data_IF_613381949837
#
_entry.id   IF_613381949837
#
_cell.length_a   1.000
_cell.length_b   1.000
_cell.length_c   1.000
_cell.angle_alpha   90.00
_cell.angle_beta   90.00
_cell.angle_gamma   90.00
#
_symmetry.space_group_name_H-M   'P 1'
#
loop_
_entity.id
_entity.type
_entity.pdbx_description
1 polymer ?
#
# COMPACT_ATOMS: atom_id res chain seq x y z
N UNK A 1 -13.50 -20.55 -0.19
CA UNK A 1 -13.51 -18.72 -0.11
C UNK A 1 -14.43 -18.69 1.32
N UNK A 2 -13.69 -18.42 2.35
CA UNK A 2 -14.12 -18.00 3.57
C UNK A 2 -14.35 -16.52 3.74
N UNK A 3 -15.29 -15.89 3.43
CA UNK A 3 -14.88 -14.49 3.18
C UNK A 3 -15.15 -13.81 4.44
N UNK A 4 -15.02 -13.57 5.34
CA UNK A 4 -14.89 -12.66 5.93
C UNK A 4 -15.21 -10.99 5.58
N UNK A 5 -16.57 -10.18 5.82
CA UNK A 5 -16.78 -9.37 5.31
C UNK A 5 -15.94 -8.07 4.32
N UNK A 6 -14.49 -7.99 4.84
CA UNK A 6 -13.59 -7.41 4.18
C UNK A 6 -12.26 -7.81 3.63
N UNK A 7 -12.40 -8.96 3.80
CA UNK A 7 -11.30 -10.24 3.57
C UNK A 7 -11.20 -11.26 2.59
N UNK A 8 -10.50 -10.91 1.53
CA UNK A 8 -10.19 -11.92 0.76
C UNK A 8 -8.82 -12.90 0.79
N UNK A 9 -8.83 -14.23 0.34
CA UNK A 9 -7.97 -14.89 0.62
C UNK A 9 -7.36 -15.13 -0.93
N UNK A 10 -6.28 -14.98 -1.75
CA UNK A 10 -6.26 -15.21 -2.75
C UNK A 10 -5.03 -16.31 -2.68
N UNK A 11 -5.49 -17.73 -3.70
CA UNK A 11 -4.22 -18.65 -3.51
C UNK A 11 -3.88 -18.59 -4.85
N UNK A 12 -2.26 -18.67 -5.29
CA UNK A 12 -2.06 -18.61 -6.53
C UNK A 12 -1.12 -19.70 -6.85
N UNK A 13 -1.62 -20.66 -8.07
CA UNK A 13 -0.39 -21.30 -8.52
C UNK A 13 0.73 -21.18 -9.14
N UNK A 14 1.69 -19.56 -9.58
CA UNK A 14 2.60 -19.64 -10.11
C UNK A 14 2.88 -18.49 -8.95
N UNK A 15 4.37 -18.30 -8.22
CA UNK A 15 5.09 -17.34 -8.15
C UNK A 15 5.39 -16.34 -8.43
N UNK A 16 5.08 -16.18 -9.94
CA UNK A 16 5.59 -14.82 -10.72
C UNK A 16 4.51 -14.00 -11.02
N UNK A 17 3.03 -14.77 -10.86
CA UNK A 17 1.84 -13.98 -11.10
C UNK A 17 1.70 -13.69 -9.87
N UNK A 18 2.01 -14.57 -8.31
CA UNK A 18 1.53 -13.85 -7.28
C UNK A 18 2.66 -12.56 -7.07
N UNK A 19 4.17 -12.30 -7.59
CA UNK A 19 4.85 -11.50 -7.30
C UNK A 19 4.28 -10.11 -7.88
N UNK A 20 3.46 -10.47 -9.55
CA UNK A 20 2.89 -9.82 -10.38
C UNK A 20 1.63 -8.88 -9.92
N UNK A 21 1.32 -9.47 -8.73
CA UNK A 21 -0.48 -8.73 -8.45
C UNK A 21 0.24 -7.87 -7.25
N UNK A 22 1.10 -8.49 -6.33
CA UNK A 22 1.85 -7.50 -5.01
C UNK A 22 2.42 -6.10 -5.70
N UNK A 23 3.32 -6.25 -6.61
CA UNK A 23 4.04 -5.30 -7.43
C UNK A 23 2.99 -4.29 -8.29
N UNK A 24 2.17 -4.57 -8.78
CA UNK A 24 0.93 -3.92 -9.08
C UNK A 24 0.64 -2.67 -8.03
N UNK A 25 0.40 -3.26 -6.52
CA UNK A 25 -0.31 -2.53 -5.39
C UNK A 25 -2.04 -2.65 -5.26
N UNK A 26 -2.44 -1.64 -4.98
CA UNK A 26 -3.42 -1.47 -4.54
C UNK A 26 -4.42 -1.61 -5.87
N UNK A 27 -5.05 -2.29 -6.03
CA UNK A 27 -6.36 -2.64 -7.03
C UNK A 27 -7.64 -2.04 -7.04
N UNK A 28 -8.02 -1.53 -8.35
CA UNK A 28 -9.05 -0.63 -8.38
C UNK A 28 -10.17 -1.43 -8.90
N UNK A 29 -11.10 -1.98 -7.81
CA UNK A 29 -12.40 -2.99 -7.95
C UNK A 29 -13.27 -2.66 -7.65
N UNK A 30 -14.70 -2.51 -8.84
CA UNK A 30 -16.02 -2.12 -8.45
C UNK A 30 -16.27 -1.03 -7.65
N UNK A 31 -15.02 0.17 -7.74
CA UNK A 31 -15.28 1.17 -7.18
C UNK A 31 -14.92 1.32 -5.86
N UNK A 32 -14.42 -0.03 -5.57
CA UNK A 32 -13.66 0.16 -4.20
C UNK A 32 -11.86 0.16 -4.69
N UNK A 33 -11.22 0.26 -3.54
CA UNK A 33 -9.91 -0.12 -3.54
C UNK A 33 -9.10 -1.25 -2.56
N UNK A 34 -8.81 -1.96 -3.51
CA UNK A 34 -8.51 -3.62 -2.34
C UNK A 34 -6.77 -3.30 -2.52
N UNK A 35 -5.93 -3.46 -0.92
CA UNK A 35 -5.02 -3.26 -0.56
C UNK A 35 -4.70 -4.97 -1.04
N UNK A 36 -3.93 -5.11 -1.67
CA UNK A 36 -2.75 -6.65 -2.00
C UNK A 36 -1.56 -6.98 -1.47
N UNK A 37 -1.46 -7.82 -0.33
CA UNK A 37 -0.07 -7.92 0.20
C UNK A 37 0.31 -9.44 0.43
N UNK A 38 0.88 -9.97 0.89
CA UNK A 38 1.39 -11.03 1.37
C UNK A 38 0.96 -11.49 2.71
N UNK A 39 0.27 -12.43 2.69
CA UNK A 39 -0.35 -13.17 4.12
C UNK A 39 0.37 -13.37 4.89
N UNK A 40 0.41 -12.49 6.36
CA UNK A 40 1.27 -12.52 7.61
C UNK A 40 0.08 -13.26 8.88
N UNK A 41 0.28 -14.08 9.85
CA UNK A 41 -0.41 -14.31 11.16
C UNK A 41 -1.14 -13.12 11.66
N UNK A 42 -0.49 -11.78 11.53
CA UNK A 42 -1.02 -11.06 11.77
C UNK A 42 -2.04 -9.88 11.12
N UNK A 43 -2.71 -11.02 9.94
CA UNK A 43 -3.82 -9.56 9.23
C UNK A 43 -4.82 -10.24 10.36
N UNK A 44 -5.40 -10.56 10.84
CA UNK A 44 -6.54 -10.39 11.51
C UNK A 44 -6.47 -9.34 12.08
N UNK A 45 -5.61 -8.83 12.54
CA UNK A 45 -5.96 -6.95 13.36
C UNK A 45 -6.86 -6.31 11.69
N UNK A 46 -6.75 -6.34 10.74
CA UNK A 46 -7.62 -6.00 9.49
C UNK A 46 -9.19 -6.10 9.54
N UNK A 47 -9.46 -7.50 10.53
CA UNK A 47 -10.63 -8.67 10.45
C UNK A 47 -11.94 -7.75 10.20
N UNK A 48 -11.93 -6.35 11.28
CA UNK A 48 -12.95 -5.80 11.96
C UNK A 48 -13.02 -4.50 10.20
N UNK A 49 -12.56 -4.58 9.19
CA UNK A 49 -12.74 -3.90 7.71
C UNK A 49 -11.46 -2.47 8.57
N UNK A 50 -10.87 -2.45 7.40
CA UNK A 50 -9.83 -1.01 7.67
C UNK A 50 -10.57 0.28 8.25
N UNK A 51 -10.53 0.43 9.19
CA UNK A 51 -11.37 2.03 9.55
C UNK A 51 -10.52 3.56 8.78
N UNK A 52 -9.63 2.89 8.38
CA UNK A 52 -8.84 3.42 7.16
C UNK A 52 -8.85 3.57 6.21
N UNK A 53 -8.60 5.02 5.64
CA UNK A 53 -8.56 5.10 4.18
C UNK A 53 -7.22 5.48 3.12
N UNK A 54 -7.53 4.32 2.09
CA UNK A 54 -6.01 5.25 1.17
C UNK A 54 -6.06 6.06 0.94
N UNK A 55 -5.28 7.14 0.89
CA UNK A 55 -5.00 8.66 0.48
C UNK A 55 -3.94 8.41 -0.27
N UNK A 56 -4.01 9.25 -1.50
CA UNK A 56 -2.30 9.32 -1.78
C UNK A 56 -1.92 10.90 -1.46
N UNK A 57 -0.90 11.21 -0.79
CA UNK A 57 -0.22 11.92 -0.64
C UNK A 57 0.85 12.23 -1.33
N UNK A 58 1.57 13.90 -1.62
CA UNK A 58 2.55 14.53 -2.50
C UNK A 58 3.59 14.88 -0.89
N UNK A 59 4.76 14.57 -1.22
CA UNK A 59 5.60 15.04 -0.43
C UNK A 59 6.89 15.35 -1.09
N UNK A 60 7.40 16.82 -0.85
CA UNK A 60 8.47 17.55 -1.22
C UNK A 60 9.79 17.02 -0.61
N UNK A 61 10.14 15.69 -0.75
CA UNK A 61 11.57 15.06 -0.06
C UNK A 61 12.64 15.75 -0.04
N UNK A 62 13.83 16.15 0.82
CA UNK A 62 15.04 16.28 0.55
C UNK A 62 15.90 15.34 0.39
N UNK A 63 16.84 15.49 -1.31
CA UNK A 63 17.31 14.67 -1.90
C UNK A 63 18.09 13.44 -1.52
N UNK A 64 18.49 13.70 -0.46
CA UNK A 64 19.30 12.55 0.47
C UNK A 64 17.83 11.61 1.28
N UNK A 65 16.98 11.53 1.42
CA UNK A 65 15.85 10.90 1.92
C UNK A 65 15.25 9.89 0.60
N UNK A 66 15.92 10.36 -0.78
CA UNK A 66 15.61 9.59 -1.96
C UNK A 66 15.58 8.32 -2.16
N UNK A 67 16.00 7.89 -0.65
CA UNK A 67 15.73 5.94 -0.40
C UNK A 67 14.78 5.70 -0.38
N UNK A 68 14.53 3.82 -0.98
CA UNK A 68 13.25 3.21 0.16
C UNK A 68 12.69 3.89 1.62
N UNK A 69 13.93 3.09 2.22
CA UNK A 69 14.12 3.81 3.68
C UNK A 69 13.66 5.09 3.92
N UNK A 70 14.22 6.26 3.84
CA UNK A 70 13.62 7.28 3.88
C UNK A 70 12.50 7.89 3.37
N UNK A 71 12.03 7.62 2.24
CA UNK A 71 10.50 7.69 1.63
C UNK A 71 9.42 7.10 2.73
N UNK A 72 9.59 5.41 3.23
CA UNK A 72 8.83 4.56 3.88
C UNK A 72 8.80 5.58 5.56
N UNK A 73 10.18 5.81 5.94
CA UNK A 73 10.16 6.59 7.03
C UNK A 73 9.29 7.85 6.99
N UNK A 74 9.70 8.45 6.38
CA UNK A 74 8.31 10.09 5.87
C UNK A 74 7.17 9.68 5.98
N UNK A 75 6.91 8.69 5.15
CA UNK A 75 5.32 7.85 4.66
C UNK A 75 4.31 7.54 6.30
N UNK A 76 5.51 6.84 6.84
CA UNK A 76 4.59 6.35 7.94
C UNK A 76 4.45 7.22 9.59
N UNK A 77 5.16 8.67 8.66
CA UNK A 77 4.47 9.59 10.06
C UNK A 77 3.42 10.18 9.60
N UNK A 78 2.54 10.21 8.60
CA UNK A 78 1.49 9.84 8.01
C UNK A 78 0.36 8.96 8.44
N UNK A 79 0.89 7.91 8.12
CA UNK A 79 -0.08 6.54 7.99
C UNK A 79 0.86 5.43 7.96
N UNK A 80 0.20 4.05 7.07
CA UNK A 80 0.78 3.17 6.77
C UNK A 80 1.21 3.37 5.36
N UNK A 81 2.48 3.26 5.24
CA UNK A 81 2.82 3.14 3.28
C UNK A 81 2.46 1.95 2.91
N UNK A 82 1.16 1.90 1.88
CA UNK A 82 0.89 0.64 1.12
C UNK A 82 1.59 0.86 -0.50
N UNK A 83 1.53 2.02 -1.37
CA UNK A 83 2.43 1.66 -2.59
C UNK A 83 2.61 2.74 -2.79
N UNK A 84 3.25 3.25 -3.86
CA UNK A 84 4.06 4.48 -4.47
C UNK A 84 3.98 4.54 -5.78
N UNK A 85 3.68 5.88 -6.39
CA UNK A 85 3.75 5.74 -8.02
C UNK A 85 4.73 5.03 -8.79
N UNK A 86 4.88 4.94 -10.19
CA UNK A 86 5.64 4.58 -11.05
C UNK A 86 7.53 5.38 -10.99
N UNK A 87 6.66 6.46 -11.02
CA UNK A 87 8.12 7.46 -10.86
C UNK A 87 8.88 7.87 -9.36
N UNK A 88 7.77 7.96 -8.26
CA UNK A 88 8.34 7.53 -7.51
C UNK A 88 9.14 6.27 -6.82
N UNK A 89 8.54 5.03 -7.39
CA UNK A 89 9.55 3.63 -7.11
C UNK A 89 10.62 3.67 -7.75
N UNK A 90 10.67 4.37 -9.02
CA UNK A 90 11.90 3.85 -10.04
C UNK A 90 12.61 5.02 -9.77
N UNK A 91 12.24 6.53 -9.04
CA UNK A 91 12.75 7.59 -9.02
C UNK A 91 13.23 8.52 -10.27
N UNK A 92 12.64 8.36 -11.64
CA UNK A 92 11.81 8.99 -12.60
C UNK A 92 12.04 10.69 -12.22
N UNK A 93 11.28 10.45 -11.46
CA UNK A 93 10.90 12.12 -11.09
C UNK A 93 11.58 12.51 -9.41
N UNK A 94 12.15 13.02 -8.88
CA UNK A 94 12.77 13.77 -7.67
C UNK A 94 12.37 14.78 -7.24
N UNK A 95 11.30 15.65 -8.04
CA UNK A 95 10.53 16.73 -7.12
C UNK A 95 9.75 16.71 -6.20
N UNK A 96 9.24 15.48 -5.91
CA UNK A 96 8.24 15.05 -5.41
C UNK A 96 7.90 13.62 -5.37
N UNK A 97 7.78 13.22 -3.92
CA UNK A 97 7.56 11.75 -3.58
C UNK A 97 5.56 11.62 -3.99
N UNK A 98 5.18 10.61 -4.64
CA UNK A 98 3.72 10.11 -4.69
C UNK A 98 3.83 8.78 -3.70
N UNK A 99 3.05 9.16 -2.80
CA UNK A 99 2.92 7.69 -1.94
C UNK A 99 1.28 7.66 -1.65
N UNK A 100 0.68 6.24 -1.60
CA UNK A 100 -0.47 6.14 -1.10
C UNK A 100 -0.14 5.56 0.72
N UNK A 101 -1.03 6.29 1.55
CA UNK A 101 -0.86 5.72 2.92
C UNK A 101 -2.65 5.60 3.15
N UNK A 102 -2.20 4.05 4.26
CA UNK A 102 -3.83 3.87 4.98
C UNK A 102 -3.59 4.82 6.59
N UNK A 103 -3.93 5.58 6.33
CA UNK A 103 -4.76 6.43 8.15
C UNK A 103 -5.87 6.13 8.34
N UNK A 104 -5.70 5.50 9.73
CA UNK A 104 -6.57 5.37 10.73
C UNK A 104 -7.49 6.86 10.44
N UNK A 105 -8.97 6.58 10.38
CA UNK A 105 -9.65 7.67 10.84
C UNK A 105 -10.45 7.81 12.11
N UNK A 106 -10.26 6.99 13.08
CA UNK A 106 -10.14 7.03 14.10
C UNK A 106 -10.43 8.21 14.97
N UNK A 107 -11.34 9.04 14.61
CA UNK A 107 -11.79 10.00 16.65
C UNK A 107 -12.05 9.16 17.30
#
# INVERSE_FOLDING_TARGET
>A
MMADKNLFYFKFVNDEDKQRVIDHGPLFLAGRIFVVRPWTPSIDKYRNGIKARPIWIRVDLPKHLWTKNGIDFISSIIGEPICMDDATARRTRISYARICVVVDMGS
#
